data_IF_390026182620
#
_entry.id   IF_390026182620
#
_cell.length_a   1.000
_cell.length_b   1.000
_cell.length_c   1.000
_cell.angle_alpha   90.00
_cell.angle_beta   90.00
_cell.angle_gamma   90.00
#
_symmetry.space_group_name_H-M   'P 1'
#
loop_
_entity.id
_entity.type
_entity.pdbx_description
1 polymer ?
#
# COMPACT_ATOMS: atom_id res chain seq x y z
N UNK A 1 -5.13 21.64 -0.85
CA UNK A 1 -4.47 20.76 -0.38
C UNK A 1 -4.94 19.39 -0.06
N UNK A 2 -4.59 18.79 -0.89
CA UNK A 2 -5.77 17.61 -0.69
C UNK A 2 -4.77 16.55 -1.00
N UNK A 3 -5.51 14.87 -0.23
CA UNK A 3 -4.76 13.55 -0.43
C UNK A 3 -5.51 13.08 -1.86
N UNK A 4 -4.23 11.43 -1.98
CA UNK A 4 -4.17 10.68 -2.79
C UNK A 4 -5.38 10.08 -2.75
N UNK A 5 -5.88 10.16 -1.09
CA UNK A 5 -7.10 8.85 -0.98
C UNK A 5 -7.54 10.02 0.09
N UNK A 6 -9.06 10.23 0.09
CA UNK A 6 -9.69 11.00 1.62
C UNK A 6 -9.43 10.45 2.76
N UNK A 7 -9.81 11.02 3.58
CA UNK A 7 -10.20 10.29 5.14
C UNK A 7 -11.62 9.31 4.92
N UNK A 8 -12.68 9.58 4.43
CA UNK A 8 -13.58 8.82 4.40
C UNK A 8 -12.91 7.95 3.44
N UNK A 9 -12.21 7.91 2.16
CA UNK A 9 -12.19 6.45 1.47
C UNK A 9 -11.17 5.67 2.32
N UNK A 10 -10.34 5.87 3.31
CA UNK A 10 -9.81 5.10 4.17
C UNK A 10 -10.46 4.45 5.19
N UNK A 11 -11.49 4.83 6.10
CA UNK A 11 -12.31 4.36 7.07
C UNK A 11 -13.58 3.82 6.39
N UNK A 12 -13.88 4.19 5.13
CA UNK A 12 -14.92 3.30 4.43
C UNK A 12 -14.36 1.98 3.83
N UNK A 13 -13.00 1.81 3.45
CA UNK A 13 -12.35 0.86 3.08
C UNK A 13 -12.31 -0.29 4.30
N UNK A 14 -11.72 0.16 5.37
CA UNK A 14 -11.97 -0.86 6.56
C UNK A 14 -13.23 -1.08 7.17
N UNK A 15 -14.27 -0.38 7.31
CA UNK A 15 -15.23 -0.52 7.53
C UNK A 15 -16.10 -1.74 6.72
N UNK A 16 -15.43 -2.21 5.23
CA UNK A 16 -15.65 -2.86 4.86
C UNK A 16 -15.06 -4.98 5.04
N UNK A 17 -14.33 -4.05 6.28
CA UNK A 17 -13.74 -5.75 6.94
C UNK A 17 -15.08 -6.14 7.71
N UNK A 18 -15.16 -7.58 7.67
CA UNK A 18 -16.07 -7.90 8.34
C UNK A 18 -15.19 -8.14 10.03
N UNK A 19 -16.50 -8.24 11.09
CA UNK A 19 -15.79 -7.98 12.09
C UNK A 19 -15.34 -9.11 12.53
N UNK A 20 -15.61 -10.66 12.31
CA UNK A 20 -15.58 -11.42 12.52
C UNK A 20 -13.74 -11.86 11.78
N UNK A 21 -13.46 -11.07 10.70
CA UNK A 21 -12.06 -11.08 10.17
C UNK A 21 -11.11 -10.33 10.86
N UNK A 22 -11.57 -9.80 11.95
CA UNK A 22 -10.49 -8.61 12.44
C UNK A 22 -10.27 -9.64 13.58
N UNK A 23 -11.60 -9.95 14.46
CA UNK A 23 -11.56 -10.75 15.68
C UNK A 23 -10.78 -12.06 15.33
N UNK A 24 -10.71 -12.46 14.53
CA UNK A 24 -9.69 -13.51 13.82
C UNK A 24 -7.87 -13.06 13.61
N UNK A 25 -7.92 -11.92 13.02
CA UNK A 25 -6.72 -11.65 13.13
C UNK A 25 -6.07 -11.07 14.20
N UNK A 26 -7.04 -10.34 14.95
CA UNK A 26 -6.13 -10.39 16.07
C UNK A 26 -5.60 -11.49 17.00
N UNK A 27 -6.34 -12.44 17.06
CA UNK A 27 -6.67 -13.89 17.84
C UNK A 27 -5.51 -14.38 17.16
N UNK A 28 -5.01 -14.20 15.99
CA UNK A 28 -3.63 -15.23 15.45
C UNK A 28 -2.75 -14.43 15.91
N UNK A 29 -2.87 -12.96 15.67
CA UNK A 29 -1.42 -11.91 16.29
C UNK A 29 -1.15 -12.42 17.99
N UNK A 30 -2.32 -12.13 18.57
CA UNK A 30 -1.90 -12.66 20.09
C UNK A 30 -1.83 -14.14 20.39
N UNK A 31 -1.98 -15.03 19.30
CA UNK A 31 -0.94 -16.49 19.52
C UNK A 31 0.10 -16.32 19.24
N UNK A 32 0.62 -15.61 18.35
CA UNK A 32 1.68 -15.88 17.45
C UNK A 32 2.58 -14.68 17.55
N UNK A 33 2.60 -14.01 18.68
CA UNK A 33 3.39 -12.81 18.42
C UNK A 33 5.04 -12.83 18.64
N UNK A 34 5.50 -13.96 18.82
CA UNK A 34 6.84 -13.98 17.89
C UNK A 34 7.03 -14.32 16.99
N UNK A 35 6.37 -14.74 16.04
CA UNK A 35 6.39 -14.78 14.37
C UNK A 35 6.12 -13.45 13.91
N UNK A 36 4.81 -12.43 14.21
CA UNK A 36 4.73 -11.17 14.15
C UNK A 36 6.12 -10.29 14.17
N UNK A 37 6.63 -10.81 15.48
CA UNK A 37 8.22 -9.66 16.17
C UNK A 37 8.87 -10.23 14.85
N UNK A 38 8.96 -11.11 14.10
CA UNK A 38 10.13 -11.52 13.28
C UNK A 38 9.88 -10.92 12.16
N UNK A 39 8.76 -11.21 11.64
CA UNK A 39 8.14 -10.12 10.20
C UNK A 39 7.79 -8.65 10.68
N UNK A 40 7.72 -8.43 11.58
CA UNK A 40 8.11 -6.51 11.79
C UNK A 40 9.40 -6.50 11.61
N UNK A 41 10.69 -6.94 12.16
CA UNK A 41 11.78 -7.17 12.07
C UNK A 41 12.29 -7.29 10.68
N UNK A 42 11.68 -8.18 10.20
CA UNK A 42 12.41 -8.13 8.41
C UNK A 42 11.82 -6.96 7.64
N UNK A 43 10.08 -6.51 8.15
CA UNK A 43 10.14 -5.59 7.31
C UNK A 43 10.21 -4.29 7.47
N UNK A 44 11.28 -3.81 8.60
CA UNK A 44 11.75 -2.50 9.05
C UNK A 44 13.17 -2.70 8.65
N UNK A 45 13.94 -4.29 8.49
CA UNK A 45 15.27 -4.29 7.58
C UNK A 45 14.75 -3.60 6.38
N UNK A 46 13.95 -4.09 5.59
CA UNK A 46 13.72 -3.72 4.02
C UNK A 46 13.16 -2.26 4.06
N UNK A 47 12.62 -1.85 4.73
CA UNK A 47 12.43 -0.17 4.92
C UNK A 47 13.97 1.19 5.35
N UNK A 48 14.95 0.03 5.83
CA UNK A 48 16.03 0.47 5.89
C UNK A 48 16.66 0.55 4.76
N UNK A 49 16.59 -0.87 3.91
CA UNK A 49 17.57 -0.51 3.16
C UNK A 49 16.69 -0.07 1.72
N UNK A 50 15.74 0.79 1.45
CA UNK A 50 15.13 1.15 0.81
C UNK A 50 14.33 -0.19 -0.16
N UNK A 51 13.92 -1.41 0.19
CA UNK A 51 13.67 -2.32 -0.65
C UNK A 51 12.56 -2.42 -0.72
N UNK A 52 11.83 -1.57 -1.71
CA UNK A 52 10.02 -1.68 -2.17
C UNK A 52 9.74 -3.20 -3.12
N UNK A 53 10.55 -4.12 -2.95
CA UNK A 53 10.18 -5.27 -3.25
C UNK A 53 9.74 -6.11 -2.41
N UNK A 54 10.91 -6.30 -1.20
CA UNK A 54 10.08 -6.95 -0.15
C UNK A 54 9.28 -6.39 0.71
N UNK A 55 9.35 -4.58 0.57
CA UNK A 55 8.62 -4.36 1.24
C UNK A 55 6.74 -4.70 1.11
N UNK A 56 6.85 -4.68 0.09
CA UNK A 56 5.59 -5.30 -0.89
C UNK A 56 5.07 -6.39 -0.47
N UNK A 57 6.30 -7.55 -0.87
CA UNK A 57 6.04 -9.03 -0.82
C UNK A 57 5.31 -9.37 0.32
N UNK A 58 6.42 -8.61 1.93
CA UNK A 58 6.05 -9.15 2.84
C UNK A 58 4.84 -8.38 3.61
N UNK A 59 3.73 -7.49 2.94
CA UNK A 59 2.55 -6.89 3.48
C UNK A 59 2.06 -7.70 2.49
N UNK A 60 1.85 -7.94 1.45
CA UNK A 60 0.90 -8.42 0.71
C UNK A 60 0.50 -9.97 1.27
N UNK A 61 2.06 -10.31 1.45
CA UNK A 61 2.12 -11.64 2.51
C UNK A 61 0.71 -11.58 3.35
N UNK A 62 1.26 -10.43 4.41
CA UNK A 62 0.28 -10.30 5.77
C UNK A 62 -0.92 -10.12 5.42
N UNK A 63 -1.15 -9.15 3.91
CA UNK A 63 -2.72 -8.87 4.07
C UNK A 63 -3.54 -10.11 3.70
N UNK A 64 -3.17 -11.35 3.03
CA UNK A 64 -3.43 -12.55 3.08
C UNK A 64 -4.61 -12.13 1.60
N UNK A 65 -5.88 -12.65 2.12
CA UNK A 65 -7.13 -12.52 1.93
C UNK A 65 -7.64 -10.61 1.23
N UNK A 66 -6.86 -9.89 2.27
CA UNK A 66 -7.29 -8.38 2.10
C UNK A 66 -6.41 -7.96 0.94
N UNK A 67 -5.42 -8.13 0.52
CA UNK A 67 -4.74 -7.93 -0.14
C UNK A 67 -5.20 -6.76 -1.43
N UNK A 68 -6.89 -7.53 -2.13
CA UNK A 68 -7.61 -7.18 -2.66
C UNK A 68 -8.14 -5.91 -2.63
N UNK A 69 -8.79 -5.88 -1.31
CA UNK A 69 -9.32 -4.30 -0.38
C UNK A 69 -8.51 -3.65 0.01
N UNK A 70 -6.96 -3.61 0.82
CA UNK A 70 -6.16 -2.87 1.52
C UNK A 70 -4.63 -2.79 0.45
N UNK A 71 -5.00 -3.60 -0.89
CA UNK A 71 -3.81 -3.06 -1.88
C UNK A 71 -4.08 -2.81 -3.16
N UNK A 72 -4.95 -3.37 -3.77
CA UNK A 72 -5.02 -3.23 -5.31
C UNK A 72 -6.17 -2.52 -5.61
N UNK A 73 -7.44 -2.23 -4.80
CA UNK A 73 -8.70 -1.07 -5.28
C UNK A 73 -7.82 0.29 -4.55
N UNK A 74 -7.13 -0.38 -3.75
CA UNK A 74 -6.68 1.27 -3.28
C UNK A 74 -5.65 2.19 -4.45
N UNK A 75 -4.87 1.26 -4.70
CA UNK A 75 -3.84 1.41 -6.21
C UNK A 75 -4.23 2.00 -6.93
N UNK A 76 -5.21 1.35 -7.64
CA UNK A 76 -6.27 1.70 -8.52
C UNK A 76 -6.84 3.10 -8.35
N UNK A 77 -7.29 3.30 -7.02
CA UNK A 77 -8.10 4.96 -6.72
C UNK A 77 -7.02 5.72 -6.41
N UNK A 78 -6.01 5.19 -6.14
CA UNK A 78 -4.69 6.50 -5.76
C UNK A 78 -4.25 6.68 -7.34
N UNK A 79 -3.72 5.82 -8.39
CA UNK A 79 -3.10 6.08 -9.79
C UNK A 79 -4.44 7.42 -10.62
N UNK A 80 -5.40 7.04 -10.56
CA UNK A 80 -6.78 7.77 -10.54
C UNK A 80 -6.67 9.51 -10.20
N UNK A 81 -6.25 9.75 -8.85
CA UNK A 81 -6.16 10.90 -8.26
C UNK A 81 -4.99 11.00 -8.30
N UNK A 82 -3.78 10.71 -8.49
CA UNK A 82 -2.53 11.12 -9.43
C UNK A 82 -2.95 11.70 -10.61
N UNK A 83 -3.14 10.89 -11.56
CA UNK A 83 -3.66 11.40 -13.22
C UNK A 83 -4.36 12.49 -13.29
N UNK A 84 -5.30 12.54 -12.38
CA UNK A 84 -6.16 13.78 -12.68
C UNK A 84 -5.48 15.28 -11.81
N UNK A 85 -4.83 15.16 -11.11
CA UNK A 85 -4.22 16.07 -10.34
C UNK A 85 -2.61 16.54 -11.29
N UNK A 86 -1.98 15.27 -11.30
CA UNK A 86 -0.99 15.69 -12.35
C UNK A 86 -1.61 16.72 -13.66
N UNK A 87 -2.59 16.61 -13.99
CA UNK A 87 -2.92 17.58 -15.47
C UNK A 87 -3.13 18.82 -14.53
N UNK A 88 -3.38 19.41 -13.58
CA UNK A 88 -3.66 20.67 -13.02
C UNK A 88 -2.48 21.03 -12.85
N UNK A 89 -1.84 20.53 -11.91
CA UNK A 89 -0.39 21.19 -11.20
C UNK A 89 0.83 20.33 -10.80
N UNK A 90 1.79 20.93 -11.16
CA UNK A 90 3.07 20.07 -10.65
C UNK A 90 3.01 19.69 -9.18
N UNK A 91 2.94 18.73 -8.68
CA UNK A 91 2.64 18.10 -7.43
C UNK A 91 3.19 16.87 -6.84
N UNK A 92 3.17 17.34 -5.44
CA UNK A 92 4.42 15.77 -4.38
C UNK A 92 3.12 14.79 -4.09
N UNK A 93 3.37 13.42 -3.92
CA UNK A 93 2.89 12.76 -3.65
C UNK A 93 3.11 11.64 -2.59
N UNK A 94 2.71 11.64 -1.27
CA UNK A 94 3.52 10.29 -0.67
C UNK A 94 2.10 9.35 -0.48
N UNK A 95 2.88 8.34 -0.70
CA UNK A 95 1.94 6.85 -0.45
C UNK A 95 2.60 5.71 -0.04
N UNK A 96 1.93 5.10 0.78
CA UNK A 96 2.47 3.88 1.76
C UNK A 96 3.83 3.24 1.14
N UNK A 97 5.16 2.55 1.01
CA UNK A 97 5.64 2.37 -0.03
C UNK A 97 5.37 0.70 -0.43
N UNK A 98 4.59 0.15 0.14
CA UNK A 98 3.72 -0.91 0.37
C UNK A 98 2.94 -1.17 -1.56
N UNK A 99 2.68 0.32 -1.73
CA UNK A 99 1.63 0.31 -3.08
C UNK A 99 2.74 0.29 -4.32
N UNK A 100 4.10 1.04 -4.15
CA UNK A 100 4.77 1.47 -4.80
C UNK A 100 5.02 -0.10 -6.19
N UNK A 101 5.05 -0.90 -5.50
CA UNK A 101 5.79 -2.42 -6.43
C UNK A 101 4.77 -2.98 -6.84
N UNK A 102 5.37 -4.06 -7.74
CA UNK A 102 4.08 -5.47 -8.42
C UNK A 102 3.63 -4.89 -9.59
N UNK A 103 2.91 -5.82 -10.11
CA UNK A 103 1.73 -5.46 -11.42
C UNK A 103 0.94 -4.53 -11.20
N UNK A 104 0.01 -4.74 -10.28
CA UNK A 104 -0.88 -3.47 -9.66
C UNK A 104 -0.05 -2.72 -8.96
N UNK A 105 1.22 -2.25 -8.79
CA UNK A 105 1.63 -1.27 -7.78
C UNK A 105 1.67 0.35 -8.58
N UNK A 106 1.36 0.80 -8.27
CA UNK A 106 1.16 2.59 -8.77
C UNK A 106 2.17 2.45 -9.52
N UNK A 107 3.84 2.64 -9.43
CA UNK A 107 4.29 2.68 -10.50
C UNK A 107 4.63 1.88 -11.71
N UNK A 108 3.85 0.93 -11.53
CA UNK A 108 3.77 0.09 -12.83
C UNK A 108 2.36 0.23 -13.47
N UNK A 109 1.36 0.70 -12.99
CA UNK A 109 0.66 1.50 -13.32
C UNK A 109 0.51 2.81 -13.91
N UNK A 110 1.13 3.64 -13.63
CA UNK A 110 0.94 4.87 -14.10
C UNK A 110 2.23 4.93 -15.88
N UNK A 111 2.94 3.76 -15.54
CA UNK A 111 4.21 3.41 -16.86
C UNK A 111 2.73 3.08 -17.57
N UNK A 112 2.05 2.02 -17.79
CA UNK A 112 0.76 1.45 -18.12
C UNK A 112 0.02 2.57 -18.71
N UNK A 113 -0.21 3.62 -18.28
CA UNK A 113 -0.56 5.00 -18.85
C UNK A 113 0.28 6.10 -19.32
N UNK A 114 0.69 5.22 -20.30
CA UNK A 114 2.10 6.38 -20.63
C UNK A 114 2.63 7.78 -19.95
N UNK A 115 2.73 7.41 -18.39
CA UNK A 115 3.57 8.51 -17.98
C UNK A 115 4.87 7.77 -17.71
N UNK A 116 5.82 8.68 -17.53
CA UNK A 116 7.25 8.61 -17.54
C UNK A 116 7.95 8.59 -16.04
N UNK A 117 7.96 7.42 -15.49
CA UNK A 117 8.45 7.75 -14.31
C UNK A 117 9.89 7.70 -14.33
N UNK A 118 10.44 8.76 -13.88
CA UNK A 118 12.56 8.71 -13.64
C UNK A 118 12.30 8.65 -11.85
N UNK A 119 13.39 7.75 -11.64
CA UNK A 119 13.79 7.97 -10.07
C UNK A 119 14.53 9.11 -9.99
N UNK A 120 14.56 9.94 -8.36
CA UNK A 120 15.02 10.69 -8.19
C UNK A 120 15.82 10.49 -7.25
N UNK A 121 17.21 10.43 -7.06
CA UNK A 121 17.95 9.79 -6.45
C UNK A 121 18.77 11.55 -5.52
N UNK A 122 18.97 10.87 -3.72
CA UNK A 122 19.44 12.14 -3.12
C UNK A 122 20.66 11.59 -2.53
#
# INVERSE_FOLDING_TARGET
MGGVETFEDQIGILQQIPMEIQIKSLRTICKNISVYSKQLKLLSSAYKNKDIKSIYTLSKKQLGGLKKLMLYDRNEKMVRSINEKCGESSSFFAVGAAHLYGSKGILNVLKSEDFKVRPVFS
#
